data_IF_617548845498
#
_entry.id   IF_617548845498
#
_cell.length_a   1.000
_cell.length_b   1.000
_cell.length_c   1.000
_cell.angle_alpha   90.00
_cell.angle_beta   90.00
_cell.angle_gamma   90.00
#
_symmetry.space_group_name_H-M   'P 1'
#
loop_
_entity.id
_entity.type
_entity.pdbx_description
1 polymer ?
#
# COMPACT_ATOMS: atom_id res chain seq x y z
N UNK A 1 -14.37 -34.54 2.60
CA UNK A 1 -13.16 -34.17 2.40
C UNK A 1 -13.44 -32.65 2.60
N UNK A 2 -12.57 -31.92 3.26
CA UNK A 2 -12.39 -30.43 2.98
C UNK A 2 -11.86 -30.03 1.81
N UNK A 3 -12.46 -28.89 1.30
CA UNK A 3 -12.27 -28.14 -0.07
C UNK A 3 -10.42 -27.62 0.00
N UNK A 4 -9.63 -27.86 -0.68
CA UNK A 4 -8.48 -27.35 -0.23
C UNK A 4 -8.55 -26.57 -1.43
N UNK A 5 -7.15 -24.97 -0.62
CA UNK A 5 -7.23 -23.85 -1.62
C UNK A 5 -5.62 -24.06 -2.30
N UNK A 6 -5.35 -23.95 -3.76
CA UNK A 6 -3.71 -23.22 -3.75
C UNK A 6 -3.75 -21.84 -3.55
N UNK A 7 -2.36 -21.97 -2.73
CA UNK A 7 -2.12 -20.39 -2.57
C UNK A 7 -1.09 -20.14 -2.82
N UNK A 8 -0.35 -18.11 -3.16
CA UNK A 8 0.59 -17.85 -3.42
C UNK A 8 0.80 -17.48 -2.29
N UNK A 9 2.01 -17.28 -1.88
CA UNK A 9 2.59 -15.85 -0.85
C UNK A 9 3.51 -14.87 -1.84
N UNK A 10 3.42 -13.74 -1.77
CA UNK A 10 4.12 -12.96 -2.47
C UNK A 10 4.34 -11.59 -0.86
N UNK A 11 4.93 -10.96 -1.35
CA UNK A 11 5.25 -9.65 -0.68
C UNK A 11 5.82 -8.50 -1.73
N UNK A 12 5.39 -7.15 -1.29
CA UNK A 12 6.14 -5.67 -2.24
C UNK A 12 6.50 -4.77 -0.64
N UNK A 13 7.41 -4.55 -0.86
CA UNK A 13 8.19 -3.91 -0.14
C UNK A 13 8.13 -4.01 1.74
N UNK A 14 8.45 -5.72 1.89
CA UNK A 14 7.93 -6.33 3.22
C UNK A 14 6.53 -6.48 3.49
N UNK A 15 5.51 -5.90 2.69
CA UNK A 15 4.09 -5.90 2.87
C UNK A 15 3.34 -7.53 2.21
N UNK A 16 3.10 -8.31 3.31
CA UNK A 16 2.93 -9.69 2.52
C UNK A 16 1.30 -10.19 2.88
N UNK A 17 1.33 -10.58 1.66
CA UNK A 17 -0.49 -11.50 1.26
C UNK A 17 0.03 -12.83 0.73
N UNK A 18 -1.61 -13.08 1.15
CA UNK A 18 -1.64 -14.91 0.83
C UNK A 18 -2.69 -14.33 -0.81
N UNK A 19 -2.11 -15.12 -1.62
CA UNK A 19 -3.06 -14.66 -3.03
C UNK A 19 -3.87 -15.69 -3.77
N UNK A 20 -4.86 -15.64 -3.83
CA UNK A 20 -5.37 -16.45 -4.52
C UNK A 20 -6.30 -16.35 -5.85
N UNK A 21 -6.16 -17.14 -7.04
CA UNK A 21 -7.02 -16.94 -8.00
C UNK A 21 -8.49 -17.54 -7.91
N UNK A 22 -9.59 -16.91 -7.91
CA UNK A 22 -10.69 -17.09 -7.64
C UNK A 22 -11.46 -17.38 -9.11
N UNK A 23 -10.82 -17.81 -9.82
CA UNK A 23 -11.03 -18.29 -11.03
C UNK A 23 -10.97 -19.67 -11.24
N UNK A 24 -10.43 -19.99 -10.21
CA UNK A 24 -10.16 -21.96 -9.38
C UNK A 24 -10.65 -22.05 -8.56
N UNK A 25 -10.64 -21.18 -8.00
CA UNK A 25 -10.91 -21.51 -5.94
C UNK A 25 -12.07 -20.36 -5.51
N UNK A 26 -13.10 -20.91 -5.18
CA UNK A 26 -14.58 -20.27 -4.90
C UNK A 26 -13.67 -20.09 -3.27
N UNK A 27 -14.21 -19.12 -2.70
CA UNK A 27 -13.98 -18.91 -1.33
C UNK A 27 -14.90 -18.27 -0.69
N UNK A 28 -16.09 -18.69 -0.26
CA UNK A 28 -17.41 -18.35 0.18
C UNK A 28 -17.22 -17.34 1.53
N UNK A 29 -16.43 -17.24 2.46
CA UNK A 29 -16.20 -16.74 3.49
C UNK A 29 -14.73 -16.28 3.38
N UNK A 30 -14.51 -15.05 2.61
CA UNK A 30 -13.08 -14.46 2.71
C UNK A 30 -12.64 -13.92 3.99
N UNK A 31 -13.49 -12.84 4.58
CA UNK A 31 -13.45 -12.44 5.91
C UNK A 31 -12.38 -13.37 7.15
N UNK A 32 -13.71 -14.88 7.36
CA UNK A 32 -12.97 -15.56 7.98
C UNK A 32 -12.19 -16.35 7.23
N UNK A 33 -11.71 -16.70 5.66
CA UNK A 33 -10.57 -16.78 5.21
C UNK A 33 -9.08 -16.40 5.86
N UNK A 34 -9.46 -14.98 5.48
CA UNK A 34 -8.31 -14.07 6.10
C UNK A 34 -7.71 -14.12 7.29
N UNK A 35 -8.68 -14.03 8.56
CA UNK A 35 -8.22 -14.09 9.82
C UNK A 35 -7.60 -15.67 9.78
N UNK A 36 -8.09 -16.81 9.70
CA UNK A 36 -7.95 -18.26 9.83
C UNK A 36 -6.18 -18.36 9.08
N UNK A 37 -6.01 -17.74 7.94
CA UNK A 37 -4.91 -17.93 7.28
C UNK A 37 -3.81 -16.80 7.36
N UNK A 38 -4.41 -15.64 7.72
CA UNK A 38 -2.89 -15.13 7.97
C UNK A 38 -2.43 -15.02 9.88
N UNK A 39 -2.98 -16.12 10.33
CA UNK A 39 -2.39 -16.60 11.72
C UNK A 39 -1.27 -16.72 11.68
N UNK A 40 -0.29 -15.91 12.23
CA UNK A 40 1.10 -16.34 12.17
C UNK A 40 1.50 -17.54 12.86
N UNK A 41 0.89 -18.22 14.11
CA UNK A 41 1.37 -19.57 14.82
C UNK A 41 0.44 -20.70 13.70
N UNK A 42 -0.58 -20.49 13.81
CA UNK A 42 -1.98 -21.55 13.38
C UNK A 42 -2.06 -21.78 11.74
N UNK A 43 -2.11 -20.42 11.00
CA UNK A 43 -2.37 -20.26 9.77
C UNK A 43 -0.65 -20.17 9.01
N UNK A 44 -0.80 -19.88 7.65
CA UNK A 44 0.06 -19.02 7.06
C UNK A 44 0.86 -18.04 7.44
N UNK A 45 0.20 -17.37 8.42
CA UNK A 45 0.76 -16.18 8.42
C UNK A 45 1.26 -15.07 7.65
N UNK A 46 0.61 -13.96 7.71
CA UNK A 46 0.58 -12.76 6.61
C UNK A 46 0.00 -10.98 6.80
N UNK A 47 0.22 -10.09 6.15
CA UNK A 47 -1.19 -8.97 6.70
C UNK A 47 -2.10 -9.50 5.85
N UNK A 48 -3.06 -10.57 5.06
CA UNK A 48 -3.88 -10.58 4.81
C UNK A 48 -3.98 -11.13 3.69
N UNK A 49 -5.35 -11.56 2.98
CA UNK A 49 -5.81 -12.27 1.92
C UNK A 49 -5.87 -11.29 0.54
N UNK A 50 -5.70 -11.79 -0.64
CA UNK A 50 -6.03 -11.18 -1.81
C UNK A 50 -6.36 -12.17 -2.32
N UNK A 51 -7.63 -11.49 -3.04
CA UNK A 51 -8.60 -12.41 -4.25
C UNK A 51 -8.36 -11.88 -5.18
N UNK A 52 -7.49 -12.80 -6.33
CA UNK A 52 -7.96 -12.41 -7.70
C UNK A 52 -9.16 -12.68 -8.75
N UNK A 53 -9.44 -12.07 -9.43
CA UNK A 53 -10.89 -12.25 -10.00
C UNK A 53 -10.71 -11.71 -11.61
N UNK A 54 -12.24 -12.08 -11.66
CA UNK A 54 -12.79 -11.44 -12.92
C UNK A 54 -13.39 -10.24 -13.11
N UNK A 55 -13.01 -9.29 -13.41
CA UNK A 55 -13.52 -7.83 -13.50
C UNK A 55 -15.09 -7.85 -13.69
N UNK A 56 -16.01 -6.86 -13.07
CA UNK A 56 -17.76 -6.77 -13.36
C UNK A 56 -17.91 -6.10 -14.69
N UNK A 57 -16.55 -5.87 -14.92
CA UNK A 57 -17.13 -4.96 -16.58
C UNK A 57 -15.48 -5.39 -17.24
N UNK A 58 -15.57 -5.89 -18.38
CA UNK A 58 -14.19 -6.67 -18.64
C UNK A 58 -13.63 -5.96 -20.05
N UNK A 59 -14.84 -4.68 -20.34
CA UNK A 59 -14.27 -3.67 -21.23
C UNK A 59 -13.63 -2.15 -20.15
N UNK A 60 -13.36 -2.71 -19.12
CA UNK A 60 -13.42 -1.50 -18.23
C UNK A 60 -12.09 -2.21 -17.41
N UNK A 61 -11.84 -3.16 -16.66
CA UNK A 61 -10.68 -3.52 -16.83
C UNK A 61 -10.49 -5.37 -16.94
N UNK A 62 -9.50 -5.50 -16.98
CA UNK A 62 -8.56 -7.06 -17.48
C UNK A 62 -8.89 -7.72 -16.35
N UNK A 63 -8.89 -7.63 -14.55
CA UNK A 63 -8.61 -8.87 -13.40
C UNK A 63 -9.21 -7.66 -12.19
N UNK A 64 -10.01 -8.45 -11.39
CA UNK A 64 -10.32 -7.42 -10.35
C UNK A 64 -9.77 -7.88 -9.25
N UNK A 65 -9.11 -7.34 -7.84
CA UNK A 65 -8.64 -7.45 -6.52
C UNK A 65 -9.93 -7.33 -5.69
N UNK A 66 -9.90 -8.27 -4.73
CA UNK A 66 -10.08 -8.02 -3.47
C UNK A 66 -9.36 -8.05 -1.92
N UNK A 67 -9.38 -7.29 -1.07
CA UNK A 67 -8.25 -7.88 -0.31
C UNK A 67 -8.92 -7.24 1.08
N UNK A 68 -8.52 -7.73 1.55
CA UNK A 68 -8.93 -8.37 3.58
C UNK A 68 -8.19 -8.44 4.19
N UNK A 69 -7.54 -7.75 5.57
CA UNK A 69 -6.83 -7.20 6.07
C UNK A 69 -6.79 -9.07 6.98
N UNK A 70 -5.43 -8.97 7.95
CA UNK A 70 -5.37 -10.23 8.90
C UNK A 70 -6.79 -10.36 9.93
N UNK A 71 -7.45 -8.72 10.17
CA UNK A 71 -8.63 -9.02 11.11
C UNK A 71 -9.84 -9.51 10.96
N UNK A 72 -9.65 -9.67 9.23
CA UNK A 72 -11.11 -9.76 8.66
C UNK A 72 -11.60 -8.87 7.30
N UNK A 73 -11.37 -7.27 8.00
CA UNK A 73 -11.71 -6.26 7.35
C UNK A 73 -11.30 -6.43 5.96
N UNK A 74 -12.41 -6.01 4.78
CA UNK A 74 -11.67 -5.36 3.53
C UNK A 74 -11.46 -4.01 3.44
N UNK A 75 -10.17 -3.92 2.59
CA UNK A 75 -9.62 -2.56 2.10
C UNK A 75 -9.90 -2.32 1.16
N UNK A 76 -10.08 -1.22 0.69
CA UNK A 76 -10.65 -0.21 -0.56
C UNK A 76 -9.60 -0.73 -2.21
N UNK A 77 -8.05 -0.94 -1.44
CA UNK A 77 -7.18 -1.29 -2.22
C UNK A 77 -5.94 -1.26 -1.55
N UNK A 78 -4.63 -1.86 -2.05
CA UNK A 78 -3.21 -1.69 -1.75
C UNK A 78 -2.58 -1.91 -2.56
N UNK A 79 -1.48 -1.05 -3.10
CA UNK A 79 -0.77 -0.44 -3.77
C UNK A 79 0.34 -1.98 -3.85
N UNK A 80 0.91 -2.41 -2.61
CA UNK A 80 1.63 -3.58 -2.69
C UNK A 80 1.42 -4.93 -3.06
N UNK A 81 -0.27 -5.00 -3.00
CA UNK A 81 -0.49 -6.53 -2.92
C UNK A 81 -1.27 -5.57 -4.44
N UNK A 82 -1.42 -4.34 -5.11
CA UNK A 82 -1.30 -4.68 -6.58
C UNK A 82 -0.08 -4.82 -7.31
N UNK A 83 1.03 -4.62 -6.96
CA UNK A 83 2.33 -4.68 -7.47
C UNK A 83 2.73 -6.36 -7.65
N UNK A 84 2.54 -6.70 -6.59
CA UNK A 84 2.68 -8.36 -6.81
C UNK A 84 1.61 -9.02 -7.64
N UNK A 85 -0.07 -8.53 -7.41
CA UNK A 85 -0.64 -8.61 -8.53
C UNK A 85 -0.29 -8.68 -10.28
N UNK A 86 0.39 -8.29 -10.71
CA UNK A 86 1.12 -7.51 -11.53
C UNK A 86 2.10 -8.62 -12.04
N UNK A 87 2.55 -9.06 -11.47
CA UNK A 87 4.10 -10.03 -10.90
C UNK A 87 3.33 -11.31 -11.74
N UNK A 88 2.33 -11.44 -10.45
CA UNK A 88 1.46 -12.69 -10.21
C UNK A 88 0.75 -13.04 -11.69
N UNK A 89 -0.06 -12.09 -12.41
CA UNK A 89 -1.04 -12.53 -13.60
C UNK A 89 -0.11 -12.79 -14.73
N UNK A 90 1.38 -12.17 -14.87
CA UNK A 90 2.18 -12.24 -15.92
C UNK A 90 3.31 -13.15 -16.01
N UNK A 91 3.77 -13.75 -14.62
CA UNK A 91 4.89 -14.75 -14.61
C UNK A 91 3.95 -15.91 -14.40
N UNK A 92 2.51 -15.96 -14.19
CA UNK A 92 2.09 -17.43 -14.28
C UNK A 92 1.25 -17.48 -15.30
N UNK A 93 1.65 -16.59 -16.87
CA UNK A 93 0.95 -16.62 -17.94
C UNK A 93 -0.51 -16.80 -18.08
N UNK A 94 -0.89 -15.73 -17.21
CA UNK A 94 -2.53 -15.66 -17.13
C UNK A 94 -2.90 -14.18 -18.25
N UNK A 95 -1.75 -13.54 -18.26
CA UNK A 95 -1.44 -12.56 -19.46
C UNK A 95 -0.24 -12.46 -20.13
N UNK A 96 0.15 -11.89 -21.11
CA UNK A 96 0.98 -11.35 -22.01
C UNK A 96 1.10 -9.93 -22.01
N UNK A 97 0.03 -8.72 -21.30
CA UNK A 97 0.17 -7.56 -21.23
C UNK A 97 1.46 -7.22 -20.55
N UNK A 98 2.17 -6.38 -21.27
CA UNK A 98 2.88 -5.09 -20.18
C UNK A 98 2.11 -3.98 -19.24
N UNK A 99 1.24 -3.78 -19.33
CA UNK A 99 -0.30 -2.72 -18.91
C UNK A 99 -1.42 -3.69 -18.51
N UNK A 100 -1.72 -3.71 -17.32
CA UNK A 100 -3.04 -4.37 -16.72
C UNK A 100 -4.35 -3.49 -16.10
N UNK A 101 -5.33 -3.38 -16.58
CA UNK A 101 -6.27 -2.79 -15.46
C UNK A 101 -6.78 -3.38 -14.39
N UNK A 102 -6.58 -3.17 -13.26
CA UNK A 102 -7.28 -3.67 -12.36
C UNK A 102 -8.24 -3.12 -11.84
N UNK A 103 -9.62 -3.40 -11.71
CA UNK A 103 -10.48 -3.31 -11.05
C UNK A 103 -10.15 -3.33 -9.30
N UNK A 104 -10.53 -2.75 -8.33
CA UNK A 104 -10.52 -2.51 -7.32
C UNK A 104 -11.49 -1.68 -6.68
N UNK A 105 -11.82 -1.69 -5.62
CA UNK A 105 -13.28 -1.21 -4.56
C UNK A 105 -13.14 0.82 -4.72
N UNK A 106 -11.56 1.00 -4.20
CA UNK A 106 -11.39 2.62 -5.06
C UNK A 106 -11.04 2.77 -6.93
N UNK A 107 -11.75 1.75 -7.27
CA UNK A 107 -11.68 2.33 -8.93
C UNK A 107 -10.51 1.51 -9.93
N UNK A 108 -10.56 1.71 -10.68
CA UNK A 108 -9.30 1.32 -11.90
C UNK A 108 -8.20 1.19 -11.40
N UNK A 109 -6.88 0.80 -11.48
CA UNK A 109 -5.62 0.87 -11.26
C UNK A 109 -5.03 0.41 -12.74
N UNK A 110 -4.35 1.11 -13.21
CA UNK A 110 -3.70 1.03 -14.39
C UNK A 110 -2.25 0.33 -13.56
N UNK A 111 -1.78 -0.66 -13.91
CA UNK A 111 -0.52 -1.14 -13.42
C UNK A 111 0.18 -1.63 -15.08
N UNK A 112 1.61 -0.80 -15.13
CA UNK A 112 2.54 -0.99 -15.60
C UNK A 112 3.51 -1.90 -15.44
N UNK A 113 3.85 -2.91 -16.18
CA UNK A 113 4.91 -3.97 -15.78
C UNK A 113 6.30 -3.61 -16.50
N UNK A 114 7.76 -3.65 -15.83
CA UNK A 114 8.69 -3.32 -16.00
C UNK A 114 9.46 -5.09 -16.50
N UNK A 115 9.09 -5.57 -17.40
CA UNK A 115 10.11 -6.34 -17.74
C UNK A 115 11.27 -7.07 -18.04
N UNK A 116 11.94 -7.96 -17.67
CA UNK A 116 13.42 -8.07 -18.15
C UNK A 116 13.67 -9.04 -19.46
N UNK A 117 14.86 -9.26 -19.53
CA UNK A 117 14.79 -9.97 -20.48
C UNK A 117 14.68 -11.94 -19.46
N UNK A 118 13.96 -12.89 -20.55
CA UNK A 118 13.32 -13.91 -19.67
C UNK A 118 12.06 -14.13 -19.30
N UNK A 119 11.31 -12.94 -19.50
CA UNK A 119 9.86 -12.51 -18.79
C UNK A 119 9.90 -12.51 -17.35
N UNK A 120 10.81 -11.99 -16.82
CA UNK A 120 10.73 -11.97 -15.24
C UNK A 120 10.11 -10.46 -15.15
N UNK A 121 9.52 -9.76 -14.33
CA UNK A 121 8.54 -8.75 -14.20
C UNK A 121 9.67 -8.06 -12.83
N UNK A 122 10.57 -7.63 -12.94
CA UNK A 122 11.37 -6.52 -12.17
C UNK A 122 10.99 -6.13 -11.05
N UNK A 123 9.93 -4.76 -11.75
CA UNK A 123 8.88 -4.20 -11.18
C UNK A 123 7.29 -3.58 -11.73
N UNK A 124 6.94 -3.27 -10.96
CA UNK A 124 5.66 -2.92 -11.36
C UNK A 124 5.15 -1.33 -10.87
N UNK A 125 5.15 -0.53 -11.68
CA UNK A 125 4.55 0.84 -11.38
C UNK A 125 2.58 1.10 -11.72
N UNK A 126 2.41 1.76 -10.63
CA UNK A 126 0.93 1.48 -10.13
C UNK A 126 0.54 3.19 -10.30
N UNK A 127 -0.53 3.47 -11.04
CA UNK A 127 -1.31 4.57 -11.23
C UNK A 127 -2.28 5.01 -10.11
N UNK A 128 -1.24 5.64 -8.52
CA UNK A 128 -2.08 5.81 -7.48
C UNK A 128 -3.16 6.97 -7.40
N UNK A 129 -3.43 7.70 -8.93
CA UNK A 129 -4.51 8.55 -9.27
C UNK A 129 -3.60 9.97 -8.48
N UNK A 130 -4.67 11.06 -8.82
CA UNK A 130 -4.64 12.47 -8.13
C UNK A 130 -4.18 12.77 -6.88
N UNK A 131 -3.27 12.88 -5.84
CA UNK A 131 -3.62 13.68 -4.39
C UNK A 131 -4.71 14.61 -3.86
N UNK A 132 -5.47 14.62 -3.36
CA UNK A 132 -5.77 15.62 -2.61
C UNK A 132 -5.37 16.45 -1.40
N UNK A 133 -5.06 17.54 -1.79
CA UNK A 133 -4.02 18.44 -0.78
C UNK A 133 -5.45 19.37 0.07
N UNK A 134 -6.86 19.22 -0.19
CA UNK A 134 -7.33 19.49 1.21
C UNK A 134 -8.60 18.44 1.00
N UNK A 135 -8.84 18.56 1.87
CA UNK A 135 -10.12 17.64 2.69
C UNK A 135 -10.67 17.79 3.85
N UNK A 136 -11.76 19.06 4.10
CA UNK A 136 -12.22 19.31 5.30
C UNK A 136 -12.91 18.51 5.93
N UNK A 137 -12.86 17.22 5.71
CA UNK A 137 -13.74 16.17 6.29
C UNK A 137 -12.78 15.45 6.68
N UNK A 138 -11.35 15.59 6.26
CA UNK A 138 -10.47 15.20 7.30
C UNK A 138 -8.71 15.46 7.60
N UNK A 139 -9.10 16.87 7.40
CA UNK A 139 -8.00 17.65 8.08
C UNK A 139 -8.56 19.20 7.93
N UNK A 140 -8.93 19.87 9.48
CA UNK A 140 -9.57 20.97 9.84
C UNK A 140 -8.75 22.06 10.70
N UNK A 141 -7.28 21.32 10.75
CA UNK A 141 -6.28 22.00 11.82
C UNK A 141 -5.17 22.82 10.85
N UNK A 142 -4.68 23.62 11.48
CA UNK A 142 -3.27 23.92 11.04
C UNK A 142 -2.55 23.35 10.60
N UNK A 143 -1.18 23.33 10.20
CA UNK A 143 -0.10 22.98 9.43
C UNK A 143 0.87 22.29 10.31
N UNK A 144 0.42 23.09 11.85
CA UNK A 144 1.45 23.14 12.57
C UNK A 144 0.81 22.71 14.14
N UNK A 145 1.34 21.33 14.38
CA UNK A 145 0.55 20.91 15.17
C UNK A 145 1.92 20.04 16.64
N UNK A 146 0.81 20.59 18.03
CA UNK A 146 1.69 19.80 18.97
C UNK A 146 1.40 18.62 19.58
N UNK A 147 2.35 17.92 20.27
CA UNK A 147 2.40 16.98 20.35
C UNK A 147 2.88 16.84 21.93
N UNK A 148 2.18 16.47 22.96
CA UNK A 148 3.14 16.61 24.41
C UNK A 148 4.14 18.24 24.17
N UNK A 149 5.28 18.03 24.52
CA UNK A 149 6.13 18.95 24.48
C UNK A 149 6.63 19.11 23.11
N UNK A 150 6.33 18.58 22.23
CA UNK A 150 7.14 19.28 21.00
C UNK A 150 6.22 19.83 20.08
N UNK A 151 6.27 19.96 18.80
CA UNK A 151 5.96 20.98 17.41
C UNK A 151 6.59 19.81 16.20
N UNK A 152 5.13 19.84 15.69
CA UNK A 152 5.21 19.46 14.01
C UNK A 152 4.48 20.09 13.17
N UNK A 153 5.51 20.30 12.22
CA UNK A 153 4.70 21.15 10.89
C UNK A 153 4.85 19.81 10.05
N UNK A 154 3.95 20.19 9.24
CA UNK A 154 3.83 18.77 8.57
C UNK A 154 2.59 19.23 7.02
N UNK A 155 2.54 18.68 6.15
CA UNK A 155 1.88 18.62 4.88
C UNK A 155 0.58 17.51 5.06
N UNK A 156 -0.42 18.00 4.82
CA UNK A 156 -1.61 16.96 4.82
C UNK A 156 -1.69 16.27 3.42
N UNK A 157 -1.77 15.33 3.07
CA UNK A 157 -1.77 14.69 1.56
C UNK A 157 -2.70 13.55 1.53
N UNK A 158 -3.82 13.54 0.84
CA UNK A 158 -4.31 12.50 1.01
C UNK A 158 -4.76 11.20 -0.65
N UNK A 159 -4.12 10.09 0.00
CA UNK A 159 -4.37 9.11 -1.37
C UNK A 159 -5.20 8.18 -1.10
N UNK A 160 -6.21 8.99 -1.17
CA UNK A 160 -7.73 7.81 -0.98
C UNK A 160 -8.09 7.63 0.67
N UNK A 161 -6.88 7.73 1.45
CA UNK A 161 -6.64 7.98 2.69
C UNK A 161 -5.72 9.23 3.40
N UNK A 162 -6.61 9.95 4.32
CA UNK A 162 -5.61 10.72 5.07
C UNK A 162 -4.13 10.28 5.53
N UNK A 163 -3.06 11.31 4.94
CA UNK A 163 -1.76 11.32 5.78
C UNK A 163 -1.52 12.67 6.05
N UNK A 164 -0.39 12.97 6.87
CA UNK A 164 0.31 14.09 7.73
C UNK A 164 1.28 13.66 7.51
N UNK A 165 2.33 14.27 6.64
CA UNK A 165 4.41 14.25 6.32
C UNK A 165 4.53 15.25 7.13
N UNK A 166 5.43 15.05 8.23
CA UNK A 166 6.14 15.86 8.89
C UNK A 166 7.60 15.35 8.66
N UNK A 167 8.43 16.50 8.43
CA UNK A 167 10.10 16.20 8.16
C UNK A 167 10.71 16.41 9.25
N UNK A 168 11.79 15.73 9.36
CA UNK A 168 12.49 16.18 10.98
C UNK A 168 13.98 15.51 10.45
N UNK A 169 14.87 16.37 11.45
CA UNK A 169 16.37 16.22 11.39
C UNK A 169 17.05 14.92 11.24
N UNK A 170 16.27 14.12 12.21
CA UNK A 170 16.87 12.69 12.20
C UNK A 170 15.57 11.79 13.25
N UNK A 171 15.07 11.16 11.99
CA UNK A 171 14.02 9.78 12.12
C UNK A 171 14.55 8.99 12.99
N UNK A 172 15.76 9.06 13.27
CA UNK A 172 15.85 7.62 14.46
C UNK A 172 15.91 8.31 16.17
N UNK A 173 15.70 9.59 16.51
CA UNK A 173 15.48 10.30 17.22
C UNK A 173 14.18 10.39 18.01
N UNK A 174 13.28 9.77 16.77
CA UNK A 174 11.62 10.37 16.86
C UNK A 174 11.25 9.01 18.19
N UNK A 175 10.57 8.70 18.38
CA UNK A 175 9.19 7.87 19.15
C UNK A 175 8.30 8.10 18.16
N UNK A 176 8.42 7.10 17.57
CA UNK A 176 7.22 6.77 16.71
C UNK A 176 5.77 6.47 16.94
N UNK A 177 6.15 5.53 17.70
CA UNK A 177 4.97 4.92 18.51
C UNK A 177 4.52 6.15 19.58
N UNK A 178 5.13 6.88 20.47
CA UNK A 178 4.24 7.87 21.46
C UNK A 178 3.89 8.93 20.24
N UNK A 179 4.96 9.78 19.45
CA UNK A 179 4.24 10.72 18.76
C UNK A 179 3.02 10.59 17.50
N UNK A 180 3.41 9.00 17.10
CA UNK A 180 2.22 8.90 15.81
C UNK A 180 1.18 8.51 16.32
N UNK A 181 0.99 7.95 17.61
CA UNK A 181 -0.86 7.75 18.49
C UNK A 181 -1.10 9.28 19.08
N UNK A 182 -0.17 10.34 19.38
CA UNK A 182 -0.64 11.76 19.83
C UNK A 182 -1.16 12.33 18.48
N UNK A 183 -0.39 12.12 17.31
CA UNK A 183 -0.62 12.75 16.09
C UNK A 183 -1.92 12.14 15.68
N UNK A 184 -2.47 10.71 15.57
CA UNK A 184 -3.45 10.14 14.64
C UNK A 184 -4.79 10.61 15.15
N UNK A 185 -4.60 10.90 16.83
CA UNK A 185 -5.66 11.41 17.76
C UNK A 185 -6.07 12.86 17.42
N UNK A 186 -5.09 14.27 17.36
CA UNK A 186 -4.93 15.12 17.00
C UNK A 186 -6.48 15.48 16.61
N UNK A 187 -6.74 17.09 17.00
CA UNK A 187 -8.01 17.15 17.17
C UNK A 187 -7.92 17.88 15.41
N UNK A 188 -6.72 18.14 14.92
CA UNK A 188 -7.07 18.46 13.22
C UNK A 188 -7.36 17.30 12.72
N UNK A 189 -7.82 16.02 12.71
CA UNK A 189 -8.17 14.85 12.01
C UNK A 189 -9.26 14.55 12.23
N UNK A 190 -10.65 15.15 11.95
CA UNK A 190 -11.95 14.33 12.55
C UNK A 190 -12.12 13.06 12.54
N UNK A 191 -11.22 12.25 11.15
CA UNK A 191 -11.97 10.91 11.02
C UNK A 191 -10.20 10.37 10.92
N UNK A 192 -9.57 10.58 11.91
CA UNK A 192 -7.96 10.29 12.46
C UNK A 192 -7.32 10.19 10.83
N UNK A 193 -5.73 10.31 10.72
CA UNK A 193 -4.96 10.13 10.42
C UNK A 193 -3.89 9.37 10.49
N UNK A 194 -3.24 9.02 9.30
CA UNK A 194 -1.63 8.34 9.37
C UNK A 194 -0.86 9.28 9.12
N UNK A 195 0.23 8.74 10.36
CA UNK A 195 1.60 9.90 10.20
C UNK A 195 2.74 9.33 9.70
N UNK A 196 3.63 10.18 8.80
CA UNK A 196 4.62 9.83 8.37
C UNK A 196 5.22 10.84 8.75
N UNK A 197 6.87 10.22 9.35
CA UNK A 197 8.00 11.06 9.79
C UNK A 197 8.65 11.21 8.87
N UNK A 198 9.19 11.97 7.85
CA UNK A 198 10.09 11.77 7.00
C UNK A 198 11.51 12.47 7.40
N UNK A 199 12.90 11.79 6.88
CA UNK A 199 14.10 12.81 6.73
C UNK A 199 14.38 12.66 5.05
N UNK A 200 14.86 14.01 4.70
CA UNK A 200 15.87 13.65 3.76
C UNK A 200 17.52 13.24 3.86
N UNK A 201 17.75 12.15 3.04
CA UNK A 201 18.95 11.57 3.28
C UNK A 201 19.96 11.81 2.04
N UNK A 202 19.35 12.35 1.12
CA UNK A 202 20.15 12.48 -0.40
C UNK A 202 18.76 13.40 -0.74
N UNK A 203 19.44 14.25 -1.72
CA UNK A 203 18.77 14.81 -2.70
C UNK A 203 17.42 14.79 -3.21
N UNK A 204 17.33 13.14 -3.35
CA UNK A 204 16.09 12.86 -4.37
C UNK A 204 15.70 11.53 -3.58
N UNK A 205 16.22 11.11 -2.00
CA UNK A 205 15.88 10.01 -1.45
C UNK A 205 15.55 10.48 -0.34
N UNK A 206 14.23 10.04 0.49
CA UNK A 206 13.74 10.17 1.66
C UNK A 206 13.53 8.64 2.23
N UNK A 207 14.02 9.00 3.49
CA UNK A 207 13.57 8.17 4.48
C UNK A 207 12.16 8.12 5.51
N UNK A 208 11.80 7.10 5.57
CA UNK A 208 10.17 7.65 6.23
C UNK A 208 9.86 6.24 6.93
N UNK A 209 9.38 6.64 7.96
CA UNK A 209 8.87 5.84 9.12
C UNK A 209 7.26 6.06 9.50
N UNK A 210 6.38 5.12 9.26
CA UNK A 210 4.67 5.67 9.38
C UNK A 210 4.35 4.86 10.76
N UNK A 211 3.12 5.72 11.11
CA UNK A 211 2.17 5.23 12.20
C UNK A 211 1.11 5.08 11.63
N UNK A 212 0.23 4.20 10.96
CA UNK A 212 -0.53 3.98 10.27
C UNK A 212 -1.68 3.99 11.39
N UNK A 213 -3.02 4.84 10.93
CA UNK A 213 -4.12 4.82 11.43
C UNK A 213 -5.27 3.14 11.74
N UNK A 214 -5.12 2.95 13.15
CA UNK A 214 -5.56 1.76 13.83
C UNK A 214 -4.66 0.63 13.40
N UNK A 215 -3.40 0.91 13.00
CA UNK A 215 -2.68 -0.50 12.95
C UNK A 215 -1.30 0.32 13.71
N UNK A 216 -1.06 1.30 13.76
CA UNK A 216 0.49 1.72 14.54
C UNK A 216 1.76 1.52 13.46
N UNK A 217 2.71 1.24 13.89
CA UNK A 217 3.79 0.82 13.17
C UNK A 217 3.59 -0.21 12.04
N UNK A 218 4.18 0.18 10.93
CA UNK A 218 3.83 -0.85 10.00
C UNK A 218 5.54 -0.89 8.92
N UNK A 219 5.98 -1.63 8.04
CA UNK A 219 7.29 -2.11 7.54
C UNK A 219 7.21 -0.94 6.44
N UNK A 220 6.20 -0.90 5.82
CA UNK A 220 6.22 0.17 4.69
C UNK A 220 4.11 0.29 4.09
N UNK A 221 3.85 1.48 4.29
CA UNK A 221 2.61 1.97 3.62
C UNK A 221 2.79 2.72 2.01
N UNK A 222 2.27 2.18 1.45
CA UNK A 222 2.36 2.56 -0.18
C UNK A 222 1.48 3.80 -0.22
N UNK A 223 0.55 4.58 0.28
CA UNK A 223 0.04 5.32 0.32
C UNK A 223 0.64 6.23 0.95
N UNK A 224 1.85 6.15 2.28
CA UNK A 224 2.29 7.04 3.02
C UNK A 224 3.59 7.34 2.20
N UNK A 225 4.24 6.49 1.35
CA UNK A 225 5.15 6.83 0.80
C UNK A 225 5.04 7.86 -0.68
N UNK A 226 3.70 7.74 -1.22
CA UNK A 226 3.07 8.64 -2.02
C UNK A 226 2.93 9.92 -1.76
N UNK A 227 2.30 10.28 -0.26
CA UNK A 227 2.25 11.37 0.38
C UNK A 227 3.43 12.14 1.01
N UNK A 228 4.90 11.31 1.14
CA UNK A 228 5.77 12.14 1.38
C UNK A 228 6.46 12.50 0.45
N UNK A 229 6.43 11.80 -0.87
CA UNK A 229 7.03 12.50 -1.77
C UNK A 229 6.38 13.94 -2.46
N UNK A 230 5.14 13.54 -2.40
CA UNK A 230 4.03 14.45 -3.01
C UNK A 230 4.45 15.69 -1.91
N UNK A 231 4.55 15.76 -0.73
CA UNK A 231 4.88 16.45 0.54
C UNK A 231 6.31 17.15 0.72
N UNK A 232 6.99 16.09 0.16
CA UNK A 232 8.54 16.88 -0.29
C UNK A 232 8.52 17.70 -1.41
N UNK A 233 7.77 17.92 -2.85
CA UNK A 233 7.52 18.38 -3.68
C UNK A 233 7.30 20.05 -3.40
N UNK A 234 5.93 19.75 -2.78
CA UNK A 234 5.24 20.91 -2.22
C UNK A 234 6.05 21.79 -1.63
N UNK A 235 6.55 21.19 -0.55
CA UNK A 235 7.83 22.01 0.29
C UNK A 235 9.28 22.45 -0.05
N UNK A 236 9.51 21.69 -1.35
CA UNK A 236 10.62 22.66 -2.39
C UNK A 236 11.80 21.43 -1.56
N UNK A 237 11.72 20.59 -0.86
CA UNK A 237 12.74 19.60 -0.16
C UNK A 237 13.53 18.76 -1.20
N UNK A 238 12.38 17.72 -2.23
CA UNK A 238 12.58 17.08 -3.23
C UNK A 238 12.40 17.21 -4.62
N UNK A 239 12.61 16.74 -5.57
CA UNK A 239 11.60 17.12 -7.04
C UNK A 239 10.61 15.97 -7.37
N UNK A 240 9.93 16.22 -8.24
CA UNK A 240 9.17 15.41 -8.62
C UNK A 240 9.08 13.85 -8.47
N UNK A 241 10.29 13.35 -8.95
CA UNK A 241 10.64 12.35 -8.51
C UNK A 241 11.57 12.16 -7.22
N UNK A 242 11.40 11.05 -6.55
CA UNK A 242 12.17 10.67 -4.92
C UNK A 242 11.70 9.25 -4.98
N UNK A 243 13.23 8.81 -4.87
CA UNK A 243 13.08 7.33 -4.22
C UNK A 243 12.81 7.50 -2.31
N UNK A 244 11.35 6.30 -1.75
CA UNK A 244 11.01 6.44 -0.74
C UNK A 244 11.56 5.06 -0.07
N UNK A 245 12.62 5.20 0.85
CA UNK A 245 13.23 4.33 1.66
C UNK A 245 12.26 4.08 3.36
N UNK A 246 11.35 2.95 2.97
CA UNK A 246 10.88 2.56 4.71
C UNK A 246 11.85 1.31 5.04
N UNK A 247 11.22 0.82 6.44
CA UNK A 247 11.55 -0.45 6.72
C UNK A 247 11.61 -1.34 6.08
N UNK A 248 10.78 -1.60 4.85
CA UNK A 248 10.19 -2.96 4.62
C UNK A 248 10.92 -2.81 3.05
N UNK A 249 11.65 -1.71 2.56
CA UNK A 249 11.76 -1.64 1.38
C UNK A 249 11.49 -0.31 0.23
N UNK A 250 12.25 -0.10 -0.65
CA UNK A 250 12.08 1.57 -1.16
C UNK A 250 11.15 1.22 -2.47
N UNK A 251 10.47 2.53 -2.82
CA UNK A 251 9.54 2.58 -4.12
C UNK A 251 10.42 3.96 -4.44
N UNK A 252 10.07 4.05 -5.72
CA UNK A 252 10.43 5.48 -6.47
C UNK A 252 8.98 5.90 -6.44
N UNK A 253 8.74 7.27 -6.44
CA UNK A 253 7.41 7.71 -6.67
C UNK A 253 7.60 8.63 -7.17
N UNK A 254 6.73 8.91 -8.45
CA UNK A 254 6.75 9.97 -9.44
C UNK A 254 5.34 10.82 -9.14
N UNK A 255 5.51 12.07 -9.37
CA UNK A 255 4.40 13.31 -8.88
C UNK A 255 4.49 13.75 -10.11
N UNK A 256 3.84 13.53 -11.31
CA UNK A 256 3.79 13.51 -12.45
C UNK A 256 3.35 15.31 -13.20
N UNK A 257 3.99 15.42 -13.98
CA UNK A 257 3.53 17.28 -13.92
C UNK A 257 2.39 16.92 -15.15
N UNK A 258 2.55 16.29 -16.36
CA UNK A 258 1.76 16.37 -17.14
C UNK A 258 -0.26 15.73 -17.14
N UNK A 259 -0.32 15.15 -15.19
CA UNK A 259 -1.61 15.01 -15.37
C UNK A 259 -1.89 14.71 -13.87
N UNK A 260 -0.25 15.16 -13.02
CA UNK A 260 -1.15 15.44 -11.44
C UNK A 260 -1.36 14.23 -10.81
N UNK A 261 -1.13 13.21 -11.37
CA UNK A 261 -0.96 11.94 -11.35
C UNK A 261 0.35 11.33 -10.14
N UNK A 262 0.24 10.78 -9.37
CA UNK A 262 1.50 9.83 -8.30
C UNK A 262 1.50 8.97 -8.85
N UNK A 263 2.63 8.50 -9.31
CA UNK A 263 3.20 7.05 -10.10
C UNK A 263 4.02 6.62 -8.86
N UNK A 264 3.59 5.29 -8.51
CA UNK A 264 4.41 4.22 -7.94
C UNK A 264 5.06 3.05 -7.92
N UNK A 265 6.10 2.90 -8.57
CA UNK A 265 7.26 1.84 -8.48
C UNK A 265 7.92 1.01 -7.77
N UNK A 266 7.63 0.35 -7.73
CA UNK A 266 8.24 -1.02 -6.64
C UNK A 266 8.68 -1.91 -7.02
N UNK A 267 9.37 -3.30 -6.44
CA UNK A 267 9.28 -4.72 -6.73
C UNK A 267 8.23 -5.59 -6.19
N UNK A 268 7.93 -6.17 -6.53
CA UNK A 268 7.27 -7.70 -6.13
C UNK A 268 7.61 -8.86 -6.04
N UNK A 269 7.66 -10.04 -5.15
CA UNK A 269 8.30 -11.34 -4.71
C UNK A 269 7.70 -12.22 -4.65
N UNK A 270 7.63 -13.23 -4.90
CA UNK A 270 6.87 -14.35 -4.50
C UNK A 270 8.00 -15.42 -3.52
N UNK A 271 7.03 -15.50 -2.19
CA UNK A 271 8.01 -16.32 -1.06
C UNK A 271 7.93 -17.65 -1.34
N UNK A 272 6.31 -18.35 -1.39
CA UNK A 272 6.24 -19.61 -1.32
C UNK A 272 5.00 -19.80 -1.91
N UNK A 273 4.81 -21.15 -2.30
CA UNK A 273 3.41 -22.06 -2.74
C UNK A 273 2.83 -22.97 -1.83
N UNK A 274 1.75 -22.83 -1.78
CA UNK A 274 0.89 -24.23 -1.09
C UNK A 274 -0.35 -24.51 -1.34
N UNK A 275 -0.96 -25.10 -0.22
CA UNK A 275 -2.16 -25.60 -0.24
C UNK A 275 -3.16 -25.82 1.26
N UNK A 276 -4.27 -24.94 1.32
CA UNK A 276 -4.83 -24.83 3.02
C UNK A 276 -6.10 -25.50 2.58
N UNK A 277 -6.78 -26.22 3.49
CA UNK A 277 -8.15 -26.22 3.68
C UNK A 277 -9.03 -25.16 3.71
N UNK A 278 -10.43 -24.78 3.20
CA UNK A 278 -10.96 -23.62 3.67
C UNK A 278 -11.54 -23.85 5.10
N UNK A 279 -11.24 -23.10 6.25
CA UNK A 279 -11.89 -22.87 7.75
C UNK A 279 -13.20 -23.29 7.06
N UNK A 280 -13.24 -23.85 9.14
CA UNK A 280 -14.83 -25.06 9.05
C UNK A 280 -15.58 -23.72 9.68
N UNK A 281 -17.05 -24.36 8.78
CA UNK A 281 -18.35 -23.33 9.02
C UNK A 281 -18.57 -22.95 10.43
#
# INVERSE_FOLDING_TARGET
MRRTVHFTKMQGAGNDYIYVDTQLYDIPDPEKAAIAWSAYHTGIGSDGLVLIGKPHDGRRADYSMRIFNADGSEAMMCGNASRCIGKYLYEKGLTHKDTIRLETLSGVKILKLHIQDGNEVESVTVDMLKPLLQNQEQFVGPSVLAADERIFEGTYVCMGNPHFVTFVDDIDTIDIAHYGRLLEYNEAFPQRCNIEFAQLTDADTIRTRVWERGSGITMACGTGACATAVAAFLTGRASRKSNIVMDGGTLQIEYCEADDHVYMTGPAAFAFEGEIPLPKE
#
